data_IF_448830579825
#
_entry.id   IF_448830579825
#
_cell.length_a   1.000
_cell.length_b   1.000
_cell.length_c   1.000
_cell.angle_alpha   90.00
_cell.angle_beta   90.00
_cell.angle_gamma   90.00
#
_symmetry.space_group_name_H-M   'P 1'
#
loop_
_entity.id
_entity.type
_entity.pdbx_description
1 polymer ?
#
# COMPACT_ATOMS: atom_id res chain seq x y z
N UNK A 1 5.49 -8.82 9.15
CA UNK A 1 6.46 -7.46 9.05
C UNK A 1 5.67 -6.85 10.37
N UNK A 2 6.55 -6.54 11.27
CA UNK A 2 6.95 -6.18 12.60
C UNK A 2 7.49 -4.88 12.51
N UNK A 3 6.95 -3.93 12.96
CA UNK A 3 7.41 -2.40 13.70
C UNK A 3 8.65 -2.10 12.56
N UNK A 4 8.74 -2.41 11.07
CA UNK A 4 8.99 -1.71 9.99
C UNK A 4 9.00 -0.62 10.11
N UNK A 5 10.32 0.19 9.50
CA UNK A 5 10.45 2.31 9.36
C UNK A 5 9.27 2.83 8.48
N UNK A 6 8.40 3.15 9.06
CA UNK A 6 7.44 3.89 8.50
C UNK A 6 8.24 5.31 7.59
N UNK A 7 9.13 5.55 7.47
CA UNK A 7 9.22 6.83 6.61
C UNK A 7 8.71 7.92 6.08
N UNK A 8 8.09 8.09 7.56
CA UNK A 8 6.83 9.36 7.53
C UNK A 8 7.26 10.70 7.04
N UNK A 9 8.76 11.53 6.90
CA UNK A 9 9.34 12.21 6.67
C UNK A 9 8.59 13.00 5.74
N UNK A 10 8.57 12.72 4.54
CA UNK A 10 7.82 13.32 3.25
C UNK A 10 7.41 11.73 2.44
N UNK A 11 6.35 12.72 1.12
CA UNK A 11 5.69 11.51 0.64
C UNK A 11 6.64 10.66 -0.41
N UNK A 12 8.27 11.21 -1.01
CA UNK A 12 9.13 10.84 -1.79
C UNK A 12 9.55 9.42 -0.66
N UNK A 13 9.76 9.59 0.10
CA UNK A 13 10.40 8.43 1.18
C UNK A 13 9.49 7.09 1.09
N UNK A 14 8.21 7.23 1.23
CA UNK A 14 7.56 6.28 1.12
C UNK A 14 7.69 4.78 0.25
N UNK A 15 7.94 5.06 -0.43
CA UNK A 15 8.86 3.77 -1.65
C UNK A 15 9.40 2.75 -0.83
N UNK A 16 10.52 3.68 0.01
CA UNK A 16 11.01 2.46 0.57
C UNK A 16 10.13 2.03 2.18
N UNK A 17 8.53 1.84 1.95
CA UNK A 17 8.17 1.22 3.33
C UNK A 17 7.92 -0.38 2.76
N UNK A 18 8.28 -1.66 4.03
CA UNK A 18 8.07 -2.41 3.48
C UNK A 18 6.34 -3.12 3.17
N UNK A 19 5.41 -2.30 3.21
CA UNK A 19 4.33 -2.20 2.83
C UNK A 19 3.67 -1.49 1.70
N UNK A 20 4.74 -0.99 1.22
CA UNK A 20 4.22 -0.08 0.05
C UNK A 20 3.90 -1.17 -1.24
N UNK A 21 3.57 -0.59 -2.34
CA UNK A 21 2.70 -1.44 -3.34
C UNK A 21 3.86 -2.08 -3.76
N UNK A 22 4.88 -1.45 -4.36
CA UNK A 22 5.77 -2.29 -5.32
C UNK A 22 6.59 -3.46 -4.28
N UNK A 23 6.85 -3.29 -2.98
CA UNK A 23 7.12 -4.27 -2.40
C UNK A 23 6.36 -5.60 -2.11
N UNK A 24 4.66 -5.07 -2.00
CA UNK A 24 3.89 -5.72 -1.82
C UNK A 24 3.28 -6.51 -3.38
N UNK A 25 3.93 -6.20 -4.39
CA UNK A 25 3.24 -6.90 -5.64
C UNK A 25 4.61 -7.93 -5.78
N UNK A 26 6.16 -7.79 -5.30
CA UNK A 26 7.05 -8.32 -5.26
C UNK A 26 6.87 -10.15 -4.12
N UNK A 27 6.25 -9.19 -3.38
CA UNK A 27 6.22 -10.73 -2.47
C UNK A 27 5.33 -11.81 -3.13
N UNK A 28 4.27 -11.37 -3.95
CA UNK A 28 3.23 -12.10 -4.65
C UNK A 28 4.10 -13.45 -5.21
N UNK A 29 5.40 -13.22 -5.94
CA UNK A 29 6.27 -14.10 -6.55
C UNK A 29 6.92 -15.24 -5.68
N UNK A 30 6.74 -15.03 -4.10
CA UNK A 30 7.11 -16.22 -3.83
C UNK A 30 6.14 -16.80 -2.52
N UNK A 31 4.57 -15.47 -2.12
CA UNK A 31 3.73 -16.23 -1.25
C UNK A 31 2.64 -16.97 -2.58
N UNK A 32 2.41 -18.70 -1.92
CA UNK A 32 1.55 -18.97 -2.37
C UNK A 32 0.29 -18.21 -2.43
N UNK A 33 -0.47 -18.67 -3.37
CA UNK A 33 -2.36 -18.01 -3.62
C UNK A 33 -2.79 -19.00 -2.27
N UNK A 34 -3.53 -17.55 -1.49
CA UNK A 34 -4.45 -17.45 0.00
C UNK A 34 -2.97 -17.54 0.89
N UNK A 35 -1.86 -17.33 0.44
CA UNK A 35 -0.78 -17.22 1.26
C UNK A 35 -1.36 -15.84 2.44
N UNK A 36 -1.26 -16.04 3.45
CA UNK A 36 -0.76 -14.66 4.19
C UNK A 36 0.12 -13.70 4.86
N UNK A 37 -0.15 -12.51 5.09
CA UNK A 37 0.52 -11.42 5.03
C UNK A 37 0.09 -10.81 6.69
N UNK A 38 0.92 -10.94 7.62
CA UNK A 38 0.18 -10.37 9.46
C UNK A 38 1.26 -9.06 9.39
N UNK A 39 0.63 -8.19 9.60
CA UNK A 39 1.51 -6.70 9.80
C UNK A 39 1.16 -6.17 11.05
N UNK A 40 2.18 -5.46 11.73
CA UNK A 40 1.78 -4.63 13.07
C UNK A 40 3.12 -3.44 12.65
N UNK A 41 2.24 -2.50 13.82
CA UNK A 41 3.16 -0.96 13.42
C UNK A 41 2.23 -0.19 14.83
N UNK A 42 3.47 0.54 15.15
CA UNK A 42 2.86 1.64 16.12
C UNK A 42 2.33 3.26 15.00
N UNK A 43 2.78 3.10 14.18
CA UNK A 43 2.68 4.06 13.14
C UNK A 43 1.04 4.50 12.45
N UNK A 44 0.49 5.21 13.04
CA UNK A 44 -0.45 5.23 12.15
C UNK A 44 -1.14 5.65 10.79
N UNK A 45 -0.04 6.41 10.67
CA UNK A 45 0.10 7.09 9.24
C UNK A 45 0.03 5.65 8.07
N UNK A 46 1.29 5.26 8.74
CA UNK A 46 1.83 3.89 8.08
C UNK A 46 0.72 2.75 7.86
N UNK A 47 0.33 2.77 8.94
CA UNK A 47 -0.67 1.65 8.70
C UNK A 47 -2.23 2.18 7.92
N UNK A 48 -2.71 3.65 8.18
CA UNK A 48 -3.80 3.57 7.38
C UNK A 48 -3.22 3.95 6.04
N UNK A 49 -1.91 4.71 5.12
CA UNK A 49 -1.75 3.82 4.16
C UNK A 49 -1.79 2.33 3.61
N UNK A 50 -1.20 1.94 4.48
CA UNK A 50 -1.05 0.47 4.17
C UNK A 50 -2.76 -0.18 4.01
N UNK A 51 -3.77 0.17 4.58
CA UNK A 51 -5.05 -0.18 4.36
C UNK A 51 -5.36 -0.03 2.64
N UNK A 52 -4.60 1.00 2.46
CA UNK A 52 -5.02 1.43 0.77
C UNK A 52 -4.10 0.52 0.14
N UNK A 53 -2.35 0.40 0.32
CA UNK A 53 -1.56 -0.40 -0.47
C UNK A 53 -1.78 -2.14 -0.22
N UNK A 54 -2.32 -2.38 0.47
CA UNK A 54 -2.84 -4.16 0.58
C UNK A 54 -3.75 -4.43 -0.42
N UNK A 55 -4.99 -3.42 -0.42
CA UNK A 55 -6.15 -3.64 -1.68
C UNK A 55 -5.76 -3.78 -2.98
N UNK A 56 -4.60 -2.33 -3.45
CA UNK A 56 -4.33 -1.71 -4.60
C UNK A 56 -3.22 -2.90 -5.21
N UNK A 57 -2.48 -3.66 -4.29
CA UNK A 57 -1.16 -4.94 -4.22
C UNK A 57 -1.87 -6.00 -4.46
N UNK A 58 -2.83 -6.49 -4.89
CA UNK A 58 -3.92 -7.91 -4.89
C UNK A 58 -3.43 -8.67 -3.71
N UNK A 59 -4.05 -8.06 -2.42
CA UNK A 59 -4.52 -8.78 -1.01
C UNK A 59 -5.50 -8.18 -0.78
N UNK A 60 -6.54 -9.13 0.22
CA UNK A 60 -7.44 -9.04 0.65
C UNK A 60 -7.14 -8.70 2.04
N UNK A 61 -7.87 -7.77 2.72
CA UNK A 61 -7.71 -7.50 4.42
C UNK A 61 -9.26 -8.24 4.68
N UNK A 62 -7.96 -9.28 5.92
CA UNK A 62 -9.58 -10.52 6.26
C UNK A 62 -10.11 -9.37 7.31
N UNK A 63 -8.90 -9.18 8.31
CA UNK A 63 -8.54 -8.69 9.69
C UNK A 63 -7.96 -7.31 10.12
N UNK A 64 -8.41 -6.61 11.35
CA UNK A 64 -7.77 -5.57 11.18
C UNK A 64 -8.55 -4.77 12.65
N UNK A 65 -7.23 -4.36 13.04
CA UNK A 65 -7.48 -3.79 14.41
C UNK A 65 -6.72 -2.32 14.57
N UNK A 66 -7.14 -1.39 15.01
CA UNK A 66 -6.30 -0.05 16.25
C UNK A 66 -5.41 0.06 17.42
N UNK A 67 -6.32 -0.81 17.87
CA UNK A 67 -5.79 -1.41 19.27
C UNK A 67 -6.02 -2.86 19.49
N UNK A 68 -4.66 -3.20 19.01
CA UNK A 68 -4.41 -4.95 19.09
C UNK A 68 -4.32 -5.53 20.34
N UNK A 69 -3.98 -4.68 21.64
CA UNK A 69 -3.95 -5.36 23.19
C UNK A 69 -5.73 -5.13 23.63
N UNK A 70 -6.65 -4.50 23.06
CA UNK A 70 -7.61 -4.20 23.34
C UNK A 70 -8.53 -5.60 23.25
N UNK A 71 -8.50 -6.13 22.48
CA UNK A 71 -8.76 -7.74 22.22
C UNK A 71 -7.76 -8.32 21.46
N UNK A 72 -6.65 -9.00 22.29
CA UNK A 72 -5.61 -9.70 21.74
C UNK A 72 -5.95 -10.83 21.23
N UNK A 73 -5.74 -11.68 19.80
CA UNK A 73 -6.11 -12.42 19.51
C UNK A 73 -4.67 -13.74 20.00
N UNK A 74 -5.30 -14.69 20.09
CA UNK A 74 -4.29 -16.02 20.85
C UNK A 74 -2.92 -16.40 19.72
N UNK A 75 -3.17 -15.62 18.79
CA UNK A 75 -2.14 -15.50 17.60
C UNK A 75 -0.62 -14.94 17.75
N UNK A 76 -1.12 -13.88 18.48
CA UNK A 76 -0.19 -12.63 18.53
C UNK A 76 0.75 -13.15 19.12
N UNK A 77 1.97 -13.05 19.20
CA UNK A 77 3.17 -12.95 20.00
C UNK A 77 3.94 -11.89 20.25
N UNK A 78 3.40 -11.13 21.46
CA UNK A 78 4.35 -10.00 21.89
C UNK A 78 5.75 -9.71 21.41
N UNK A 79 6.23 -8.83 20.69
CA UNK A 79 7.69 -8.21 20.64
C UNK A 79 7.97 -7.66 21.65
N UNK A 80 9.25 -6.83 21.78
CA UNK A 80 10.11 -6.65 22.72
C UNK A 80 9.52 -5.04 22.73
N UNK A 81 9.30 -4.74 21.07
CA UNK A 81 9.36 -3.35 20.30
C UNK A 81 7.68 -2.96 21.26
N UNK A 82 6.68 -4.15 21.06
CA UNK A 82 5.14 -3.98 21.37
C UNK A 82 4.91 -3.53 22.72
N UNK A 83 6.39 -4.21 23.83
CA UNK A 83 5.99 -4.25 25.04
C UNK A 83 6.34 -2.43 25.47
N UNK A 84 7.42 -2.30 24.79
CA UNK A 84 7.55 -0.75 25.14
C UNK A 84 6.71 0.17 24.59
N UNK A 85 5.89 0.10 23.62
CA UNK A 85 5.37 0.83 23.09
C UNK A 85 3.65 0.72 24.06
N UNK A 86 3.45 0.08 24.58
CA UNK A 86 2.43 -0.45 25.09
C UNK A 86 2.55 0.12 26.87
N UNK A 87 4.02 0.19 27.44
CA UNK A 87 4.17 0.75 28.23
C UNK A 87 4.38 2.24 28.27
N UNK A 88 4.19 3.12 27.00
CA UNK A 88 4.38 4.28 26.71
C UNK A 88 3.05 4.77 26.29
N UNK A 89 1.45 3.87 26.28
CA UNK A 89 0.58 3.94 25.76
C UNK A 89 0.07 4.67 24.54
N UNK A 90 1.27 3.40 23.66
CA UNK A 90 0.61 3.78 22.08
C UNK A 90 0.12 2.31 21.86
N UNK A 91 -1.10 2.30 21.17
CA UNK A 91 -1.31 1.82 20.76
C UNK A 91 -1.12 0.80 19.60
N UNK A 92 -0.75 -0.82 19.64
CA UNK A 92 -0.93 -0.82 18.17
C UNK A 92 -1.65 -1.76 17.28
N UNK A 93 -1.61 -1.14 16.28
CA UNK A 93 -2.63 -1.55 15.01
C UNK A 93 -1.72 -2.80 14.25
N UNK A 94 -2.87 -3.45 13.76
CA UNK A 94 -2.30 -4.83 13.05
C UNK A 94 -3.34 -5.17 12.11
N UNK A 95 -3.58 -5.96 10.68
CA UNK A 95 -3.96 -6.56 9.89
C UNK A 95 -3.33 -7.56 9.99
N UNK A 96 -4.17 -8.44 9.00
CA UNK A 96 -3.88 -9.98 8.21
C UNK A 96 -4.44 -9.34 6.81
N UNK A 97 -3.74 -10.15 5.64
CA UNK A 97 -4.06 -9.38 4.35
C UNK A 97 -3.60 -10.85 3.83
N UNK A 98 -4.35 -11.28 2.96
CA UNK A 98 -4.51 -12.87 1.76
C UNK A 98 -4.21 -12.37 0.33
N UNK A 99 -2.99 -13.11 -0.02
CA UNK A 99 -3.08 -13.27 -1.51
C UNK A 99 -4.27 -13.83 -2.08
N UNK A 100 -4.66 -12.68 -2.90
CA UNK A 100 -5.57 -12.98 -4.03
C UNK A 100 -4.79 -13.77 -5.34
N UNK A 101 -5.12 -14.73 -5.52
CA UNK A 101 -4.52 -15.09 -6.79
C UNK A 101 -4.40 -14.57 -8.13
N UNK A 102 -6.12 -14.35 -8.43
CA UNK A 102 -6.17 -13.65 -9.61
C UNK A 102 -5.09 -12.23 -9.86
N UNK A 103 -4.22 -12.32 -10.69
CA UNK A 103 -3.14 -11.19 -11.67
C UNK A 103 -3.96 -10.16 -11.40
N UNK A 104 -5.38 -9.90 -12.15
CA UNK A 104 -6.33 -8.48 -12.14
C UNK A 104 -6.76 -8.04 -10.84
N UNK A 105 -6.29 -8.37 -9.86
CA UNK A 105 -6.54 -7.97 -8.31
C UNK A 105 -5.28 -7.11 -8.05
N UNK A 106 -4.45 -6.90 -8.88
CA UNK A 106 -3.26 -5.99 -8.74
C UNK A 106 -3.91 -4.54 -9.41
N UNK A 107 -4.17 -3.61 -8.90
CA UNK A 107 -4.74 -2.60 -9.52
C UNK A 107 -3.44 -0.94 -9.39
N UNK A 108 -2.48 -1.16 -8.71
CA UNK A 108 -1.73 0.09 -8.57
C UNK A 108 -0.59 -0.38 -10.01
N UNK A 109 -0.46 1.00 -10.09
CA UNK A 109 0.57 1.30 -10.95
C UNK A 109 1.72 2.35 -10.79
N UNK A 110 2.52 2.14 -10.81
CA UNK A 110 4.27 2.53 -10.58
C UNK A 110 3.63 4.30 -11.37
N UNK A 111 3.96 5.26 -10.20
CA UNK A 111 3.67 6.89 -10.11
C UNK A 111 4.42 7.17 -11.49
N UNK A 112 5.74 6.60 -11.98
CA UNK A 112 6.19 7.30 -13.01
C UNK A 112 5.68 6.84 -14.49
N UNK A 113 4.98 5.34 -14.66
CA UNK A 113 4.34 5.39 -15.83
C UNK A 113 2.83 6.32 -15.37
N UNK A 114 1.93 6.36 -14.36
CA UNK A 114 0.64 7.60 -14.37
C UNK A 114 1.24 8.59 -15.08
N UNK A 115 2.29 9.36 -14.47
CA UNK A 115 2.61 10.75 -15.17
C UNK A 115 3.72 10.47 -16.68
N UNK A 116 3.87 9.35 -17.10
CA UNK A 116 4.02 9.65 -18.13
C UNK A 116 2.48 9.15 -19.53
N UNK A 117 1.98 8.03 -18.97
CA UNK A 117 0.27 8.22 -19.20
C UNK A 117 -0.31 9.56 -19.56
N UNK A 118 -0.44 10.57 -18.27
CA UNK A 118 -0.77 11.50 -18.21
C UNK A 118 0.16 12.42 -19.27
N UNK A 119 0.80 12.61 -19.77
CA UNK A 119 1.51 13.68 -20.55
C UNK A 119 1.39 13.28 -21.95
N UNK A 120 1.36 12.01 -22.18
CA UNK A 120 0.84 11.31 -23.48
C UNK A 120 -0.67 11.54 -24.12
N UNK A 121 -1.52 11.74 -22.98
CA UNK A 121 -2.51 11.84 -23.12
C UNK A 121 -2.89 13.40 -23.23
N UNK A 122 -2.50 14.42 -22.53
CA UNK A 122 -2.38 15.64 -22.75
C UNK A 122 -1.61 16.04 -23.98
N UNK A 123 -0.69 15.79 -24.59
CA UNK A 123 0.03 16.11 -25.67
C UNK A 123 -0.85 15.70 -27.01
N UNK A 124 -2.02 14.05 -26.78
CA UNK A 124 -2.38 14.00 -27.85
C UNK A 124 -4.03 14.45 -28.40
N UNK A 125 -4.22 15.29 -26.74
CA UNK A 125 -5.68 15.71 -26.85
C UNK A 125 -5.36 17.56 -27.22
N UNK A 126 -3.50 18.03 -27.38
CA UNK A 126 -3.32 19.48 -27.54
C UNK A 126 -3.22 19.16 -29.09
N UNK A 127 -2.58 17.51 -29.70
CA UNK A 127 -2.24 17.54 -31.09
C UNK A 127 -3.83 17.42 -31.99
N UNK A 128 -4.91 16.66 -31.53
CA UNK A 128 -6.26 16.78 -31.70
C UNK A 128 -7.06 17.83 -31.97
N UNK A 129 -6.64 19.06 -30.93
CA UNK A 129 -7.38 20.28 -31.02
C UNK A 129 -6.80 21.43 -32.14
N UNK A 130 -5.30 21.18 -31.37
CA UNK A 130 -4.91 21.92 -33.30
C UNK A 130 -5.37 21.44 -34.63
N UNK A 131 -5.17 20.47 -34.58
CA UNK A 131 -5.90 19.86 -36.33
C UNK A 131 -7.32 20.10 -36.59
N UNK A 132 -8.18 20.36 -35.40
CA UNK A 132 -9.66 20.66 -35.55
C UNK A 132 -9.14 22.20 -35.70
N UNK A 133 -8.33 23.19 -34.89
CA UNK A 133 -8.65 24.87 -35.51
C UNK A 133 -8.02 24.85 -36.89
N UNK A 134 -6.94 23.87 -37.28
CA UNK A 134 -6.07 23.83 -38.79
C UNK A 134 -7.29 23.37 -39.99
N UNK A 135 -8.41 23.15 -39.43
CA UNK A 135 -9.72 22.55 -40.64
C UNK A 135 -10.51 23.48 -40.98
N UNK A 136 -10.97 24.46 -39.32
CA UNK A 136 -12.07 25.63 -39.83
C UNK A 136 -11.31 26.46 -40.45
N UNK A 137 -10.12 27.01 -41.07
CA UNK A 137 -9.44 28.08 -41.02
C UNK A 137 -9.66 28.13 -42.85
N UNK A 138 -9.89 27.00 -43.72
CA UNK A 138 -9.95 26.89 -44.82
C UNK A 138 -11.13 27.10 -45.32
#
# INVERSE_FOLDING_TARGET
INFCNPWSKNGSSHKHRLTYPRQLINYREFLKDGGEIYFKTDDDDLFRDSLEYFPASGYDIEWMTFDLHENEPEWNIRTEHEGMFTEMGIKIKALIARKDPDPASVTWIEPKILKRQAREAAEAEAAAKAAQEGEGNE
#
